data_IF_274542576814
#
_entry.id   IF_274542576814
#
_cell.length_a   1.000
_cell.length_b   1.000
_cell.length_c   1.000
_cell.angle_alpha   90.00
_cell.angle_beta   90.00
_cell.angle_gamma   90.00
#
_symmetry.space_group_name_H-M   'P 1'
#
loop_
_entity.id
_entity.type
_entity.pdbx_description
1 polymer ?
#
# COMPACT_ATOMS: atom_id res chain seq x y z
N UNK A 1 14.95 80.17 -9.09
CA UNK A 1 14.92 78.51 -10.19
C UNK A 1 15.05 77.51 -9.47
N UNK A 2 14.42 77.35 -9.32
CA UNK A 2 13.11 75.90 -8.85
C UNK A 2 13.54 74.50 -9.43
N UNK A 3 14.50 74.19 -9.20
CA UNK A 3 14.88 72.19 -9.81
C UNK A 3 13.53 71.09 -9.13
N UNK A 4 12.94 70.47 -10.03
CA UNK A 4 11.90 69.39 -9.91
C UNK A 4 13.04 68.21 -10.13
N UNK A 5 12.82 67.83 -8.80
CA UNK A 5 13.35 66.60 -8.84
C UNK A 5 12.60 65.64 -9.31
N UNK A 6 12.48 64.16 -10.70
CA UNK A 6 11.36 63.53 -11.24
C UNK A 6 12.11 62.16 -10.04
N UNK A 7 11.26 61.60 -9.11
CA UNK A 7 11.29 59.99 -8.85
C UNK A 7 10.68 59.19 -9.94
N UNK A 8 11.11 58.35 -9.83
CA UNK A 8 11.21 57.05 -10.89
C UNK A 8 10.77 55.68 -9.65
N UNK A 9 9.87 55.51 -10.25
CA UNK A 9 9.40 54.44 -9.60
C UNK A 9 9.17 53.11 -9.89
N UNK A 10 10.03 52.59 -9.47
CA UNK A 10 10.42 50.99 -9.95
C UNK A 10 9.74 50.28 -9.63
N UNK A 11 8.91 49.64 -10.45
CA UNK A 11 7.80 48.52 -10.32
C UNK A 11 8.55 46.82 -10.14
N UNK A 12 8.75 46.56 -9.02
CA UNK A 12 9.04 45.40 -9.05
C UNK A 12 7.78 43.90 -9.45
N UNK A 13 8.08 43.47 -10.25
CA UNK A 13 7.26 42.48 -10.52
C UNK A 13 7.42 41.28 -10.03
N UNK A 14 6.83 40.55 -8.65
CA UNK A 14 6.58 39.12 -8.20
C UNK A 14 6.23 38.63 -8.79
N UNK A 15 7.19 37.58 -9.76
CA UNK A 15 6.60 36.98 -10.46
C UNK A 15 6.58 35.75 -9.50
N UNK A 16 5.39 35.17 -8.93
CA UNK A 16 4.96 33.78 -8.11
C UNK A 16 5.07 33.03 -9.31
N UNK A 17 6.46 32.30 -9.44
CA UNK A 17 6.24 30.91 -9.43
C UNK A 17 5.15 29.81 -8.51
N UNK A 18 4.69 29.30 -9.44
CA UNK A 18 3.44 28.93 -9.16
C UNK A 18 4.58 27.56 -8.93
N UNK A 19 4.68 27.14 -7.74
CA UNK A 19 5.38 25.71 -7.26
C UNK A 19 4.19 24.83 -7.23
N UNK A 20 3.73 23.68 -8.39
CA UNK A 20 2.92 22.84 -8.85
C UNK A 20 3.84 21.73 -7.85
N UNK A 21 2.72 21.62 -6.64
CA UNK A 21 2.92 20.64 -5.50
C UNK A 21 3.06 19.32 -6.31
N UNK A 22 4.27 18.72 -6.23
CA UNK A 22 4.15 17.70 -7.24
C UNK A 22 3.84 16.40 -5.97
N UNK A 23 2.90 15.75 -6.92
CA UNK A 23 2.20 14.92 -6.15
C UNK A 23 2.51 14.02 -5.68
N UNK A 24 2.47 13.57 -4.41
CA UNK A 24 3.65 12.76 -3.90
C UNK A 24 3.80 11.43 -4.16
N UNK A 25 4.48 10.98 -4.37
CA UNK A 25 4.72 9.92 -4.63
C UNK A 25 4.49 8.50 -4.10
N UNK A 26 3.56 7.54 -4.78
CA UNK A 26 2.89 6.46 -4.39
C UNK A 26 3.59 5.38 -4.51
N UNK A 27 3.55 4.34 -3.51
CA UNK A 27 3.75 2.99 -3.46
C UNK A 27 3.21 1.88 -3.23
N UNK A 28 2.92 0.64 -3.45
CA UNK A 28 2.05 -0.48 -3.08
C UNK A 28 2.31 -0.55 -1.37
N UNK A 29 1.62 -0.40 -0.42
CA UNK A 29 1.54 -0.87 0.75
C UNK A 29 1.94 -1.98 1.34
N UNK A 30 1.67 -3.13 0.63
CA UNK A 30 2.13 -4.20 1.02
C UNK A 30 2.37 -5.39 -0.47
N UNK A 31 3.02 -6.75 -0.22
CA UNK A 31 3.13 -7.61 -1.63
C UNK A 31 1.51 -7.70 -2.21
N UNK A 32 1.50 -7.38 -3.49
CA UNK A 32 0.43 -7.23 -4.22
C UNK A 32 0.48 -8.98 -4.74
N UNK A 33 -0.09 -9.86 -4.67
CA UNK A 33 -0.29 -11.25 -5.32
C UNK A 33 -1.42 -11.21 -6.56
N UNK A 34 -0.88 -11.65 -7.74
CA UNK A 34 -1.53 -11.53 -9.19
C UNK A 34 -0.86 -12.51 -10.44
N UNK A 35 -1.97 -13.35 -10.88
CA UNK A 35 -1.75 -14.07 -11.67
C UNK A 35 -1.79 -13.30 -13.51
N UNK A 36 -2.97 -12.13 -13.03
CA UNK A 36 -2.70 -11.15 -14.56
C UNK A 36 -3.14 -9.75 -13.53
N UNK A 37 -1.84 -8.93 -13.70
CA UNK A 37 -2.09 -7.54 -13.14
C UNK A 37 -3.37 -7.02 -13.46
N UNK A 38 -4.18 -7.31 -14.76
CA UNK A 38 -5.49 -6.48 -14.22
C UNK A 38 -6.47 -6.89 -14.21
N UNK A 39 -6.00 -8.31 -13.25
CA UNK A 39 -7.10 -8.85 -12.30
C UNK A 39 -6.83 -9.13 -11.23
N UNK A 40 -6.51 -7.92 -9.93
CA UNK A 40 -5.88 -7.98 -8.83
C UNK A 40 -7.48 -8.19 -7.94
N UNK A 41 -7.36 -8.65 -6.96
CA UNK A 41 -8.84 -8.20 -5.91
C UNK A 41 -8.10 -8.01 -4.38
N UNK A 42 -9.15 -7.27 -3.62
CA UNK A 42 -8.74 -6.61 -2.46
C UNK A 42 -8.50 -7.83 -1.22
N UNK A 43 -9.10 -9.17 -1.58
CA UNK A 43 -8.57 -10.15 -0.95
C UNK A 43 -7.26 -10.61 -0.99
N UNK A 44 -6.66 -10.11 -1.53
CA UNK A 44 -5.21 -10.63 -2.43
C UNK A 44 -4.50 -11.90 -2.20
N UNK A 45 -5.38 -12.96 -2.88
CA UNK A 45 -5.15 -14.70 -2.50
C UNK A 45 -3.66 -14.36 -3.20
N UNK A 46 -3.21 -15.28 -2.05
CA UNK A 46 -1.72 -15.63 -2.32
C UNK A 46 -0.94 -16.52 -3.34
N UNK A 47 -1.61 -16.18 -4.59
CA UNK A 47 -1.31 -17.26 -5.99
C UNK A 47 -0.76 -16.54 -6.90
N UNK A 48 0.14 -16.90 -7.82
CA UNK A 48 1.15 -16.58 -8.96
C UNK A 48 1.90 -15.33 -8.65
N UNK A 49 2.12 -14.18 -9.32
CA UNK A 49 3.48 -13.20 -9.15
C UNK A 49 3.39 -12.03 -7.56
N UNK A 50 4.26 -11.98 -7.27
CA UNK A 50 4.32 -10.82 -6.22
C UNK A 50 5.08 -9.53 -6.96
N UNK A 51 3.62 -8.38 -7.07
CA UNK A 51 4.28 -7.17 -7.17
C UNK A 51 4.72 -6.73 -5.40
N UNK A 52 6.21 -6.17 -5.27
CA UNK A 52 6.43 -6.38 -3.52
C UNK A 52 6.08 -5.08 -3.07
N UNK A 53 6.13 -5.30 -2.11
CA UNK A 53 5.57 -3.73 -0.98
C UNK A 53 6.20 -3.14 -1.37
N UNK A 54 5.91 -1.93 -1.18
CA UNK A 54 7.08 -0.61 -1.46
C UNK A 54 7.60 -0.28 -3.16
N UNK A 55 6.50 -1.04 -4.26
CA UNK A 55 6.81 -1.20 -5.61
C UNK A 55 6.37 0.55 -5.36
N UNK A 56 6.95 1.28 -6.58
CA UNK A 56 6.91 2.57 -7.22
C UNK A 56 5.90 2.37 -7.99
N UNK A 57 4.45 3.29 -7.91
CA UNK A 57 3.53 3.43 -8.70
C UNK A 57 3.48 4.86 -8.93
N UNK A 58 2.79 4.90 -10.85
CA UNK A 58 2.54 5.97 -11.25
C UNK A 58 0.91 6.07 -12.19
N UNK A 59 0.56 6.91 -12.34
CA UNK A 59 -0.76 6.93 -13.46
C UNK A 59 -1.56 6.25 -13.00
N UNK A 60 -1.42 6.55 -11.25
CA UNK A 60 -2.97 6.25 -10.51
C UNK A 60 -4.34 6.79 -10.69
N UNK A 61 -5.36 6.07 -10.94
CA UNK A 61 -6.57 6.27 -10.90
C UNK A 61 -7.40 5.58 -10.54
N UNK A 62 -8.69 6.45 -9.20
CA UNK A 62 -9.07 5.93 -8.19
C UNK A 62 -10.29 5.91 -8.95
N UNK A 63 -11.64 5.22 -9.20
CA UNK A 63 -13.15 4.94 -9.81
C UNK A 63 -13.85 4.52 -8.22
N UNK A 64 -14.70 4.07 -8.53
CA UNK A 64 -15.75 3.67 -7.48
C UNK A 64 -15.22 2.84 -6.34
N UNK A 65 -14.74 1.90 -7.23
CA UNK A 65 -14.61 0.25 -6.31
C UNK A 65 -12.80 0.22 -7.21
N UNK A 66 -12.05 0.92 -8.10
CA UNK A 66 -10.92 0.23 -8.34
C UNK A 66 -9.60 1.34 -8.71
N UNK A 67 -8.70 0.65 -8.17
CA UNK A 67 -7.61 1.57 -8.06
C UNK A 67 -6.67 1.07 -9.60
N UNK A 68 -6.25 1.70 -10.62
CA UNK A 68 -5.71 1.44 -11.29
C UNK A 68 -4.25 2.27 -11.37
N UNK A 69 -3.39 1.54 -11.67
CA UNK A 69 -1.73 2.51 -11.57
C UNK A 69 -0.60 1.43 -12.59
N UNK A 70 0.00 2.12 -12.95
CA UNK A 70 1.65 1.13 -14.11
C UNK A 70 2.60 1.31 -12.52
N UNK A 71 3.52 -0.17 -12.89
CA UNK A 71 4.42 -0.26 -11.75
C UNK A 71 5.29 0.67 -12.91
N UNK A 72 6.15 1.36 -12.94
CA UNK A 72 7.37 1.59 -13.91
C UNK A 72 8.35 0.42 -14.12
N UNK A 73 8.88 -0.32 -13.16
CA UNK A 73 9.88 -0.62 -13.07
C UNK A 73 9.59 -2.68 -14.29
N UNK A 74 8.40 -2.84 -13.93
CA UNK A 74 8.09 -4.23 -14.52
C UNK A 74 7.44 -3.40 -15.94
N UNK A 75 6.82 -2.55 -16.25
CA UNK A 75 6.42 -1.42 -17.47
C UNK A 75 4.57 -2.26 -17.76
N UNK A 76 4.36 -2.45 -16.39
CA UNK A 76 3.02 -3.27 -16.18
C UNK A 76 1.76 -2.04 -16.07
N UNK A 77 0.56 -2.35 -16.33
CA UNK A 77 -0.32 -1.99 -15.73
C UNK A 77 -1.45 -3.11 -15.07
N UNK A 78 -1.57 -2.46 -13.76
CA UNK A 78 -2.26 -3.00 -12.66
C UNK A 78 -3.63 -2.47 -12.53
N UNK A 79 -4.92 -3.35 -12.30
CA UNK A 79 -5.87 -3.19 -12.28
C UNK A 79 -6.59 -3.89 -10.52
N UNK A 80 -6.97 -3.11 -9.67
CA UNK A 80 -7.25 -3.93 -8.01
C UNK A 80 -8.26 -3.23 -7.93
N UNK A 81 -9.94 -4.66 -7.90
CA UNK A 81 -10.90 -4.45 -7.60
C UNK A 81 -10.99 -4.40 -5.87
N UNK A 82 -12.19 -3.75 -5.70
CA UNK A 82 -12.33 -3.73 -3.84
C UNK A 82 -13.77 -4.46 -4.40
N UNK A 83 -13.86 -6.07 -3.47
CA UNK A 83 -14.48 -7.03 -3.87
C UNK A 83 -15.49 -7.05 -1.85
N UNK A 84 -16.34 -6.11 -1.88
CA UNK A 84 -17.00 -5.28 -0.03
C UNK A 84 -17.57 -6.12 0.18
N UNK A 85 -18.26 -7.36 -0.64
CA UNK A 85 -18.70 -9.05 0.37
C UNK A 85 -17.80 -9.37 1.69
N UNK A 86 -16.35 -9.21 0.68
CA UNK A 86 -15.10 -9.68 1.51
C UNK A 86 -15.04 -8.67 2.95
N UNK A 87 -15.35 -7.77 3.18
CA UNK A 87 -14.54 -6.44 3.48
C UNK A 87 -15.56 -5.80 4.21
N UNK A 88 -16.70 -6.68 5.07
CA UNK A 88 -18.00 -5.57 5.71
C UNK A 88 -17.42 -5.26 6.66
N UNK A 89 -17.79 -3.57 6.62
CA UNK A 89 -17.66 -2.34 7.52
C UNK A 89 -16.74 -1.63 7.06
N UNK A 90 -15.76 -1.85 6.32
CA UNK A 90 -14.72 -1.28 5.25
C UNK A 90 -15.49 -0.63 4.13
N UNK A 91 -14.99 0.58 3.73
CA UNK A 91 -15.57 1.43 2.05
C UNK A 91 -14.67 1.14 1.50
N UNK A 92 -14.73 1.34 -0.14
CA UNK A 92 -13.64 1.04 -1.68
C UNK A 92 -12.55 1.94 -1.05
N UNK A 93 -12.97 3.11 -0.70
CA UNK A 93 -11.94 4.38 -0.05
C UNK A 93 -10.97 4.03 0.78
N UNK A 94 -11.42 3.54 1.75
CA UNK A 94 -10.81 3.28 3.13
C UNK A 94 -9.48 1.67 2.65
N UNK A 95 -10.06 0.49 2.12
CA UNK A 95 -9.11 -0.32 1.00
C UNK A 95 -8.28 0.19 0.37
N UNK A 96 -8.62 1.27 -0.65
CA UNK A 96 -7.47 1.98 -1.62
C UNK A 96 -6.35 2.46 -0.65
N UNK A 97 -6.78 3.48 0.52
CA UNK A 97 -5.98 4.21 1.51
C UNK A 97 -4.80 3.19 2.15
N UNK A 98 -5.49 1.79 2.36
CA UNK A 98 -4.54 0.98 2.68
C UNK A 98 -3.61 -0.11 1.64
N UNK A 99 -3.98 0.21 0.43
CA UNK A 99 -3.50 -0.41 -0.33
C UNK A 99 -2.26 0.01 -0.88
N UNK A 100 -2.26 1.49 -1.35
CA UNK A 100 -1.18 2.72 -1.54
C UNK A 100 -0.83 3.53 -0.35
N UNK A 101 0.03 4.21 -0.16
CA UNK A 101 1.17 4.62 0.42
C UNK A 101 1.79 5.62 0.12
N UNK A 102 2.43 6.86 0.50
CA UNK A 102 3.71 7.38 -0.06
C UNK A 102 4.93 6.38 0.93
N UNK A 103 4.85 5.82 1.78
CA UNK A 103 5.99 5.17 1.99
C UNK A 103 6.54 4.19 1.38
N UNK A 104 8.38 3.83 1.26
CA UNK A 104 8.57 3.22 0.60
C UNK A 104 8.52 2.10 1.37
N UNK A 105 9.89 1.26 0.16
CA UNK A 105 10.02 -0.02 1.30
C UNK A 105 11.07 0.23 2.69
N UNK A 106 11.73 0.85 2.53
CA UNK A 106 12.23 1.12 3.83
C UNK A 106 12.06 1.79 5.10
N UNK A 107 11.32 3.09 4.42
CA UNK A 107 10.10 3.12 5.80
C UNK A 107 9.20 1.93 6.02
N UNK A 108 8.47 1.43 4.96
CA UNK A 108 7.27 0.27 5.69
C UNK A 108 8.31 -0.61 6.32
N UNK A 109 9.30 -0.69 6.27
CA UNK A 109 10.49 -2.01 7.64
C UNK A 109 10.98 -1.48 8.48
N UNK A 110 10.54 0.21 8.20
CA UNK A 110 11.54 0.72 9.74
C UNK A 110 11.37 0.51 11.28
N UNK A 111 12.34 -0.57 11.81
CA UNK A 111 12.22 -1.02 12.99
C UNK A 111 11.81 -2.71 12.84
N UNK A 112 12.01 -3.29 11.71
CA UNK A 112 11.20 -4.89 11.24
C UNK A 112 13.10 -5.54 11.69
N UNK A 113 12.75 -6.42 12.09
CA UNK A 113 14.58 -7.17 12.14
C UNK A 113 15.00 -7.65 10.70
N UNK A 114 16.13 -7.99 10.37
CA UNK A 114 16.19 -8.92 8.93
C UNK A 114 15.69 -9.80 8.70
N UNK A 115 15.30 -11.02 9.44
CA UNK A 115 14.70 -12.32 9.48
C UNK A 115 12.86 -11.57 9.11
N UNK A 116 12.49 -10.62 9.62
CA UNK A 116 10.82 -9.88 9.17
C UNK A 116 11.26 -9.55 7.92
N UNK A 117 12.03 -9.04 7.61
CA UNK A 117 12.23 -8.04 6.06
C UNK A 117 12.40 -9.54 4.78
N UNK A 118 13.57 -10.71 5.36
CA UNK A 118 13.16 -11.46 4.33
C UNK A 118 11.80 -12.17 4.24
N UNK A 119 11.28 -12.58 5.34
CA UNK A 119 10.01 -13.12 4.85
C UNK A 119 9.04 -11.90 4.31
N UNK A 120 9.05 -10.77 4.34
CA UNK A 120 7.98 -10.08 2.97
C UNK A 120 8.87 -9.58 1.99
N UNK A 121 9.94 -10.22 1.60
CA UNK A 121 10.42 -9.80 0.30
C UNK A 121 9.90 -11.61 -0.13
N UNK A 122 10.11 -12.91 0.16
CA UNK A 122 9.29 -13.93 0.19
C UNK A 122 7.84 -14.21 -0.05
N UNK A 123 7.11 -13.21 0.51
CA UNK A 123 5.79 -13.09 0.65
C UNK A 123 5.26 -14.70 1.84
N UNK A 124 6.12 -14.58 2.68
CA UNK A 124 5.93 -15.45 3.66
C UNK A 124 5.48 -14.55 5.52
N UNK A 125 5.10 -15.54 5.86
CA UNK A 125 4.27 -15.51 7.41
C UNK A 125 4.98 -16.33 8.28
N UNK A 126 6.12 -16.04 8.88
CA UNK A 126 7.28 -16.72 9.97
C UNK A 126 6.75 -16.43 11.14
N UNK A 127 6.82 -17.63 12.00
CA UNK A 127 6.87 -17.54 13.80
C UNK A 127 7.69 -16.69 14.22
N UNK A 128 7.17 -15.68 14.85
CA UNK A 128 8.44 -14.54 15.16
C UNK A 128 8.21 -12.78 14.64
N UNK A 129 7.55 -13.25 13.38
CA UNK A 129 7.07 -12.08 12.75
C UNK A 129 6.15 -10.76 13.73
N UNK A 130 5.95 -9.79 13.86
CA UNK A 130 5.24 -8.63 14.69
C UNK A 130 4.23 -8.55 13.17
N UNK A 131 2.87 -8.63 13.90
CA UNK A 131 1.55 -7.92 13.44
C UNK A 131 1.83 -6.92 11.87
N UNK A 132 2.55 -5.92 12.38
CA UNK A 132 3.16 -5.09 11.35
C UNK A 132 3.68 -6.18 9.95
N UNK A 133 4.61 -6.69 10.74
CA UNK A 133 5.36 -7.41 9.43
C UNK A 133 4.43 -8.28 8.35
N UNK A 134 3.81 -8.43 9.18
CA UNK A 134 2.52 -9.67 8.64
C UNK A 134 1.90 -8.82 7.36
N UNK A 135 1.72 -8.13 8.08
CA UNK A 135 0.31 -6.91 7.26
C UNK A 135 1.39 -6.19 5.99
N UNK A 136 2.71 -6.35 5.91
CA UNK A 136 3.86 -5.77 4.98
C UNK A 136 3.50 -7.05 4.04
N UNK A 137 3.78 -7.89 4.22
CA UNK A 137 4.01 -9.56 4.05
C UNK A 137 2.86 -9.75 3.22
N UNK A 138 1.79 -9.88 3.41
CA UNK A 138 0.54 -10.82 2.54
C UNK A 138 -0.81 -9.77 3.11
N UNK A 139 -0.90 -8.21 3.58
CA UNK A 139 -1.61 -7.44 3.34
C UNK A 139 -2.60 -7.15 4.92
N UNK A 140 -3.39 -6.86 4.37
CA UNK A 140 -4.62 -7.06 5.05
C UNK A 140 -5.30 -8.34 5.07
N UNK A 141 -5.80 -9.11 6.32
CA UNK A 141 -7.15 -10.18 6.22
C UNK A 141 -8.31 -9.89 5.52
N UNK A 142 -8.77 -10.19 5.14
CA UNK A 142 -10.46 -10.54 4.35
C UNK A 142 -11.20 -9.72 5.97
N UNK A 143 -12.12 -8.98 6.11
CA UNK A 143 -12.79 -8.61 7.27
C UNK A 143 -13.45 -9.32 7.47
N UNK A 144 -14.54 -10.32 6.56
CA UNK A 144 -15.56 -11.58 6.89
C UNK A 144 -15.02 -12.00 7.71
N UNK A 145 -13.21 -12.94 7.23
CA UNK A 145 -12.61 -13.60 7.85
C UNK A 145 -12.22 -13.48 9.68
N UNK A 146 -11.47 -12.18 9.47
CA UNK A 146 -10.98 -11.82 10.35
C UNK A 146 -11.65 -10.41 10.68
N UNK A 147 -12.46 -10.02 11.73
CA UNK A 147 -12.91 -8.67 11.77
C UNK A 147 -12.68 -7.38 12.46
N UNK A 148 -11.06 -7.69 12.57
CA UNK A 148 -9.97 -6.86 13.32
C UNK A 148 -8.54 -7.17 13.48
N UNK A 149 -7.74 -6.76 13.41
CA UNK A 149 -6.75 -6.85 13.27
C UNK A 149 -6.08 -7.07 14.68
N UNK A 150 -6.47 -6.45 15.66
CA UNK A 150 -6.06 -6.31 17.42
C UNK A 150 -6.34 -7.74 17.68
N UNK A 151 -7.20 -8.96 17.20
CA UNK A 151 -7.10 -10.04 16.94
C UNK A 151 -6.00 -11.01 17.54
N UNK A 152 -5.77 -11.70 17.79
CA UNK A 152 -4.24 -12.58 17.95
C UNK A 152 -4.94 -13.97 17.14
N UNK A 153 -5.71 -13.66 16.43
CA UNK A 153 -6.07 -15.05 15.11
C UNK A 153 -6.56 -14.08 14.01
N UNK A 154 -5.81 -14.48 13.10
CA UNK A 154 -5.97 -13.51 11.68
C UNK A 154 -6.21 -14.98 10.60
N UNK A 155 -7.21 -14.52 9.92
CA UNK A 155 -7.68 -16.05 8.89
C UNK A 155 -7.50 -15.33 7.30
N UNK A 156 -6.21 -15.65 6.41
CA UNK A 156 -6.05 -15.33 4.75
C UNK A 156 -6.64 -16.46 4.05
N UNK A 157 -6.42 -16.05 3.31
CA UNK A 157 -7.13 -16.66 1.96
C UNK A 157 -6.05 -16.75 0.98
N UNK A 158 -5.40 -18.56 0.69
CA UNK A 158 -4.37 -18.39 -0.55
C UNK A 158 -5.25 -18.38 -1.65
N UNK A 159 -6.57 -19.05 -1.86
CA UNK A 159 -7.66 -19.10 -3.14
C UNK A 159 -9.01 -18.77 -2.70
N UNK A 160 -10.13 -19.11 -3.74
CA UNK A 160 -11.35 -19.28 -3.27
C UNK A 160 -11.78 -20.14 -2.22
N UNK A 161 -10.58 -21.59 -2.48
CA UNK A 161 -11.19 -22.90 -1.76
C UNK A 161 -10.42 -23.19 -0.35
N UNK A 162 -9.19 -21.98 -0.04
CA UNK A 162 -7.66 -22.76 0.48
C UNK A 162 -7.71 -21.26 1.18
N UNK A 163 -7.66 -21.57 2.75
CA UNK A 163 -7.39 -20.58 3.72
C UNK A 163 -6.53 -21.18 4.69
N UNK A 164 -5.98 -20.45 5.76
CA UNK A 164 -4.91 -20.36 6.49
C UNK A 164 -4.72 -19.82 7.39
N UNK A 165 -4.28 -19.93 9.07
CA UNK A 165 -4.49 -19.37 10.08
C UNK A 165 -3.25 -18.97 11.02
N UNK A 166 -3.51 -17.38 11.05
CA UNK A 166 -1.84 -17.26 11.55
C UNK A 166 -2.29 -16.38 12.98
N UNK A 167 -1.49 -16.92 14.08
CA UNK A 167 -1.66 -17.36 15.36
C UNK A 167 -0.93 -16.28 16.19
N UNK A 168 -1.03 -15.21 17.01
CA UNK A 168 -0.22 -14.30 17.39
C UNK A 168 -0.13 -14.20 18.96
N UNK A 169 0.91 -14.37 19.69
CA UNK A 169 0.89 -14.15 20.87
C UNK A 169 1.57 -12.77 21.76
N UNK A 170 1.50 -12.16 22.59
CA UNK A 170 2.31 -10.63 22.41
C UNK A 170 2.93 -9.68 21.17
N UNK A 171 1.65 -9.93 20.21
CA UNK A 171 1.86 -9.14 18.73
C UNK A 171 3.17 -9.49 17.92
N UNK A 172 3.79 -11.17 18.41
CA UNK A 172 4.45 -11.76 17.21
C UNK A 172 3.36 -12.82 17.15
N UNK A 173 3.72 -13.78 15.83
CA UNK A 173 3.64 -14.84 15.59
C UNK A 173 3.95 -15.88 15.95
N UNK A 174 3.33 -16.97 16.61
CA UNK A 174 3.84 -18.13 17.22
C UNK A 174 3.30 -19.21 16.52
N UNK A 175 2.46 -19.34 15.40
CA UNK A 175 1.99 -20.35 14.67
C UNK A 175 1.57 -19.37 13.41
N UNK A 176 1.95 -20.58 12.02
CA UNK A 176 1.42 -20.32 10.82
C UNK A 176 0.78 -21.29 10.30
N UNK A 177 -0.16 -21.73 9.81
CA UNK A 177 -0.54 -22.93 8.93
C UNK A 177 -0.54 -22.44 7.36
N UNK A 178 0.04 -21.79 6.80
CA UNK A 178 0.57 -21.10 5.16
C UNK A 178 1.05 -22.54 4.64
#
# INVERSE_FOLDING_TARGET
>A
MKARAASLAAILAFGGANAASAADQLYTAYNIWFEQPTKVYSTNYQKGNILPAGSEVKDVNRSSRKVEFTDPKLNMKFSAEFVGKHHPGVTAEQWMDRFLTTRNFAALTKGLTAAEIQAIKAGQVTVGMSKKAVLVSVGYPPEIATVSTELDTWKYWRDRFRNYLVYFSNGKVTKSEQ
#
